data_IF_962671484913
#
_entry.id   IF_962671484913
#
_cell.length_a   1.000
_cell.length_b   1.000
_cell.length_c   1.000
_cell.angle_alpha   90.00
_cell.angle_beta   90.00
_cell.angle_gamma   90.00
#
_symmetry.space_group_name_H-M   'P 1'
#
loop_
_entity.id
_entity.type
_entity.pdbx_description
1 polymer ?
#
# COMPACT_ATOMS: atom_id res chain seq x y z
N UNK A 1 10.72 22.37 -6.52
CA UNK A 1 10.14 21.47 -6.99
C UNK A 1 8.25 20.76 -6.41
N UNK A 2 7.71 20.92 -7.38
CA UNK A 2 5.99 20.31 -7.06
C UNK A 2 6.48 18.94 -5.96
N UNK A 3 5.71 19.05 -4.79
CA UNK A 3 5.96 18.22 -4.22
C UNK A 3 4.50 16.98 -4.66
N UNK A 4 4.55 15.64 -4.36
CA UNK A 4 3.54 14.76 -4.95
C UNK A 4 3.28 14.09 -3.50
N UNK A 5 1.92 13.68 -2.66
CA UNK A 5 1.95 12.64 -2.16
C UNK A 5 1.43 11.68 -2.59
N UNK A 6 2.00 10.69 -2.56
CA UNK A 6 2.12 8.83 -2.87
C UNK A 6 1.21 8.32 -1.45
N UNK A 7 0.51 7.55 -2.14
CA UNK A 7 -0.25 6.68 -1.60
C UNK A 7 -0.08 5.48 -1.66
N UNK A 8 0.30 4.26 -1.09
CA UNK A 8 1.00 3.07 -1.15
C UNK A 8 0.61 2.08 -0.74
N UNK A 9 0.18 0.98 -1.81
CA UNK A 9 -0.92 -0.35 -0.82
C UNK A 9 0.35 -1.52 -1.22
N UNK A 10 0.17 -1.84 -0.07
CA UNK A 10 1.48 -3.40 -0.32
C UNK A 10 0.42 -4.87 0.36
N UNK A 11 0.62 -5.63 -0.57
CA UNK A 11 -0.19 -6.89 -0.27
C UNK A 11 0.61 -8.01 -0.51
N UNK A 12 0.21 -9.36 0.29
CA UNK A 12 0.80 -10.73 0.40
C UNK A 12 0.39 -11.00 -1.42
N UNK A 13 1.18 -11.93 -2.22
CA UNK A 13 0.66 -12.05 -3.30
C UNK A 13 0.07 -12.94 -3.11
N UNK A 14 -1.63 -13.30 -4.11
CA UNK A 14 -2.00 -14.31 -3.81
C UNK A 14 -1.88 -15.64 -3.73
N UNK A 15 -0.76 -15.83 -3.72
CA UNK A 15 -0.46 -17.35 -3.83
C UNK A 15 0.48 -17.62 -2.57
N UNK A 16 0.40 -16.30 -1.72
CA UNK A 16 0.59 -16.52 -0.37
C UNK A 16 -0.17 -16.52 0.69
N UNK A 17 -0.11 -17.68 2.00
CA UNK A 17 -1.00 -17.67 3.04
C UNK A 17 -0.37 -16.56 3.61
N UNK A 18 -1.76 -15.84 4.07
CA UNK A 18 -1.81 -14.44 5.23
C UNK A 18 -2.60 -15.00 6.67
N UNK A 19 -1.74 -15.72 7.54
CA UNK A 19 -2.07 -15.98 8.78
C UNK A 19 -2.73 -15.13 9.45
N UNK A 20 -2.77 -13.72 9.22
CA UNK A 20 -3.53 -12.69 10.06
C UNK A 20 -4.70 -12.60 9.30
N UNK A 21 -5.07 -12.51 8.22
CA UNK A 21 -5.98 -12.07 7.55
C UNK A 21 -6.64 -13.42 8.00
N UNK A 22 -6.44 -14.81 7.82
CA UNK A 22 -6.98 -15.55 8.08
C UNK A 22 -7.80 -15.53 10.13
N UNK A 23 -6.71 -15.25 10.37
CA UNK A 23 -7.61 -15.11 12.09
C UNK A 23 -8.52 -14.00 12.21
N UNK A 24 -8.14 -12.71 11.84
CA UNK A 24 -9.13 -11.73 11.70
C UNK A 24 -10.86 -12.22 10.46
N UNK A 25 -10.65 -12.84 9.90
CA UNK A 25 -11.58 -13.72 9.02
C UNK A 25 -12.41 -14.26 10.33
N UNK A 26 -11.86 -15.52 10.93
CA UNK A 26 -12.35 -15.86 11.99
C UNK A 26 -12.76 -15.54 13.12
N UNK A 27 -12.45 -13.93 13.83
CA UNK A 27 -12.98 -13.11 14.18
C UNK A 27 -14.30 -12.59 13.96
N UNK A 28 -14.32 -12.30 12.73
CA UNK A 28 -15.56 -11.22 12.24
C UNK A 28 -16.76 -12.55 12.22
N UNK A 29 -16.50 -14.06 11.88
CA UNK A 29 -17.38 -14.91 11.74
C UNK A 29 -17.62 -14.92 13.10
N UNK A 30 -17.26 -15.23 14.41
CA UNK A 30 -17.32 -15.22 15.47
C UNK A 30 -18.51 -14.01 15.77
N UNK A 31 -17.90 -13.06 15.68
CA UNK A 31 -18.68 -11.84 15.62
C UNK A 31 -20.45 -11.38 14.95
N UNK A 32 -20.73 -12.53 14.60
CA UNK A 32 -21.70 -13.07 13.47
C UNK A 32 -21.61 -12.13 11.80
N UNK A 33 -20.60 -11.86 11.47
CA UNK A 33 -20.16 -11.06 9.88
C UNK A 33 -19.89 -12.49 8.95
N UNK A 34 -20.69 -13.54 9.10
CA UNK A 34 -20.04 -14.59 8.31
C UNK A 34 -20.37 -14.40 6.58
N UNK A 35 -20.73 -13.22 6.30
CA UNK A 35 -20.35 -12.60 4.63
C UNK A 35 -18.99 -12.21 4.40
N UNK A 36 -18.26 -11.83 5.29
CA UNK A 36 -16.78 -11.54 5.34
C UNK A 36 -15.91 -12.97 5.25
N UNK A 37 -15.63 -13.37 3.22
CA UNK A 37 -14.45 -13.54 3.03
C UNK A 37 -13.39 -13.66 2.74
N UNK A 38 -12.34 -14.28 2.30
CA UNK A 38 -11.05 -13.75 1.84
C UNK A 38 -10.58 -12.75 2.56
N UNK A 39 -10.33 -12.70 3.57
CA UNK A 39 -9.84 -11.70 4.25
C UNK A 39 -8.52 -11.58 4.33
N UNK A 40 -7.73 -10.43 3.89
CA UNK A 40 -6.15 -10.06 3.47
C UNK A 40 -6.08 -8.98 4.75
N UNK A 41 -4.63 -8.65 4.86
CA UNK A 41 -4.46 -7.43 5.55
C UNK A 41 -3.07 -7.05 4.64
N UNK A 42 -2.60 -5.92 4.65
CA UNK A 42 -1.33 -5.06 3.94
C UNK A 42 -1.20 -3.84 4.52
N UNK A 43 0.03 -3.31 4.06
CA UNK A 43 0.36 -2.38 4.63
C UNK A 43 -0.11 -0.94 3.66
N UNK A 44 -0.74 0.05 4.71
CA UNK A 44 -0.76 1.53 3.55
C UNK A 44 -0.17 2.38 3.78
N UNK A 45 1.03 2.89 3.47
CA UNK A 45 2.09 3.59 3.02
C UNK A 45 1.79 5.12 2.48
N UNK A 46 1.96 6.78 3.23
CA UNK A 46 1.70 7.76 2.37
C UNK A 46 3.16 8.91 2.69
N UNK A 47 3.07 9.10 1.70
CA UNK A 47 5.09 10.03 1.87
C UNK A 47 4.65 11.17 0.45
N UNK A 48 5.43 12.19 0.94
CA UNK A 48 5.61 13.27 0.11
C UNK A 48 7.13 12.97 -0.27
N UNK A 49 7.15 13.12 -2.06
CA UNK A 49 8.22 13.17 -2.92
C UNK A 49 8.03 14.28 -3.54
N UNK A 50 9.47 15.22 -3.51
CA UNK A 50 9.58 16.15 -4.55
C UNK A 50 10.20 15.75 -5.20
N UNK A 51 9.93 16.14 -6.50
CA UNK A 51 10.18 16.13 -7.60
C UNK A 51 10.46 16.78 -9.14
N UNK A 52 11.11 16.90 -10.46
CA UNK A 52 10.68 17.81 -10.87
C UNK A 52 8.93 17.76 -11.84
N UNK A 53 8.83 16.53 -12.01
CA UNK A 53 7.32 16.19 -12.90
C UNK A 53 6.93 14.73 -12.13
N UNK A 54 5.56 14.76 -12.44
CA UNK A 54 4.67 13.27 -11.71
C UNK A 54 5.78 12.32 -12.02
N UNK A 55 6.29 12.18 -13.66
CA UNK A 55 6.50 10.59 -13.94
C UNK A 55 8.00 10.28 -13.35
N UNK A 56 9.12 11.70 -13.05
CA UNK A 56 10.00 12.08 -11.96
C UNK A 56 9.49 10.73 -10.58
N UNK A 57 8.66 11.33 -10.20
CA UNK A 57 7.61 11.24 -8.97
C UNK A 57 7.66 9.52 -8.45
N UNK A 58 6.60 9.31 -10.06
CA UNK A 58 6.80 8.12 -9.97
C UNK A 58 7.98 6.94 -9.64
N UNK A 59 8.95 7.03 -10.80
CA UNK A 59 10.14 6.65 -10.55
C UNK A 59 10.92 6.49 -9.47
N UNK A 60 10.99 7.70 -8.78
CA UNK A 60 11.44 7.35 -7.15
C UNK A 60 10.04 6.37 -5.91
N UNK A 61 9.09 6.45 -6.21
CA UNK A 61 8.17 5.59 -5.52
C UNK A 61 8.59 4.19 -5.98
N UNK A 62 8.25 4.22 -7.48
CA UNK A 62 8.36 2.49 -7.69
C UNK A 62 9.85 1.95 -7.20
N UNK A 63 11.15 3.01 -7.18
CA UNK A 63 11.91 2.48 -6.76
C UNK A 63 12.06 2.07 -5.03
N UNK A 64 11.57 3.04 -4.39
CA UNK A 64 11.16 2.94 -3.20
C UNK A 64 10.32 1.69 -2.49
N UNK A 65 9.51 1.50 -3.35
CA UNK A 65 8.68 0.34 -3.41
C UNK A 65 9.56 -0.70 -3.29
N UNK A 66 10.08 -0.56 -4.37
CA UNK A 66 11.10 -2.16 -4.94
C UNK A 66 12.17 -2.58 -3.96
N UNK A 67 13.01 -1.47 -3.56
CA UNK A 67 14.51 -1.74 -2.42
C UNK A 67 13.41 -1.74 -0.77
N UNK A 68 12.69 -1.30 -0.34
CA UNK A 68 12.05 -1.48 0.46
C UNK A 68 11.30 -1.42 1.09
N UNK A 69 9.88 -0.87 0.61
CA UNK A 69 8.54 -0.97 1.26
C UNK A 69 8.22 -2.41 1.18
N UNK A 70 8.28 -3.42 -0.18
CA UNK A 70 7.99 -4.58 0.07
C UNK A 70 8.90 -5.81 -0.52
N UNK A 71 8.85 -6.71 -0.37
CA UNK A 71 9.16 -7.59 -0.31
C UNK A 71 8.48 -8.17 -1.81
N UNK A 72 9.85 -7.85 -2.65
CA UNK A 72 9.89 -8.35 -4.11
C UNK A 72 9.24 -10.47 -4.23
N UNK A 73 9.97 -11.01 -2.89
CA UNK A 73 9.31 -12.56 -3.37
C UNK A 73 7.81 -12.62 -2.88
N UNK A 74 7.44 -12.07 -1.91
CA UNK A 74 5.97 -12.25 -1.07
C UNK A 74 4.91 -11.47 -1.08
N UNK A 75 5.41 -10.05 -1.49
CA UNK A 75 4.43 -9.19 -1.15
C UNK A 75 4.37 -8.29 -2.96
N UNK A 76 3.05 -7.88 -3.32
CA UNK A 76 3.25 -6.64 -4.30
C UNK A 76 2.63 -5.57 -3.65
N UNK A 77 2.66 -4.25 -4.49
CA UNK A 77 2.68 -2.72 -4.42
C UNK A 77 1.62 -2.78 -5.36
N UNK A 78 0.97 -1.28 -5.29
CA UNK A 78 0.28 -0.46 -6.10
C UNK A 78 0.66 0.87 -5.30
N UNK A 79 0.30 2.06 -6.46
CA UNK A 79 0.34 3.42 -5.38
C UNK A 79 -0.08 3.92 -6.56
N UNK A 80 -0.54 4.93 -6.30
CA UNK A 80 -1.08 6.67 -6.45
C UNK A 80 -0.34 7.76 -6.21
N UNK A 81 -0.50 8.60 -7.11
CA UNK A 81 0.28 9.79 -6.96
C UNK A 81 -0.67 10.81 -7.18
N UNK A 82 -0.52 12.13 -6.31
CA UNK A 82 -1.25 13.33 -6.87
C UNK A 82 -0.58 14.47 -6.55
N UNK A 83 -0.41 15.57 -7.16
CA UNK A 83 0.23 16.62 -6.88
C UNK A 83 -0.65 17.47 -5.56
N UNK A 84 0.37 17.82 -4.15
CA UNK A 84 0.00 18.13 -3.23
C UNK A 84 -0.23 19.57 -3.42
N UNK A 85 -1.48 19.67 -3.10
CA UNK A 85 -1.89 21.13 -2.70
C UNK A 85 -1.55 21.38 -1.69
N UNK A 86 -0.48 22.64 -1.65
CA UNK A 86 0.59 23.08 -0.65
C UNK A 86 -0.88 24.55 0.34
N UNK A 87 -1.38 23.35 1.23
CA UNK A 87 -2.20 24.33 2.06
C UNK A 87 -0.64 24.40 3.27
N UNK A 88 -0.45 26.12 2.96
CA UNK A 88 0.54 26.56 4.15
C UNK A 88 -0.12 26.04 5.59
N UNK A 89 0.17 25.44 6.32
CA UNK A 89 0.03 25.37 7.65
C UNK A 89 0.38 26.80 8.02
#
# INVERSE_FOLDING_TARGET
MPVFTARIIVTLRSSILDPEGAAIEHALHELAFSACTDVRVGKYVTMNVEAESEENARIIVDQACRKLLANQVMEDFTFTLEKAHHEPA
#
